data_IF_484970878149
#
_entry.id   IF_484970878149
#
_cell.length_a   1.000
_cell.length_b   1.000
_cell.length_c   1.000
_cell.angle_alpha   90.00
_cell.angle_beta   90.00
_cell.angle_gamma   90.00
#
_symmetry.space_group_name_H-M   'P 1'
#
loop_
_entity.id
_entity.type
_entity.pdbx_description
1 polymer ?
#
# COMPACT_ATOMS: atom_id res chain seq x y z
N UNK A 1 -3.64 5.77 -13.49
CA UNK A 1 -3.60 6.83 -11.36
C UNK A 1 -2.52 5.84 -11.00
N UNK A 2 -1.82 6.69 -10.37
CA UNK A 2 0.02 6.55 -9.98
C UNK A 2 -0.60 5.79 -8.53
N UNK A 3 -0.32 5.19 -8.27
CA UNK A 3 -0.63 4.91 -6.61
C UNK A 3 1.27 4.81 -6.24
N UNK A 4 1.70 5.36 -5.30
CA UNK A 4 3.00 5.65 -4.45
C UNK A 4 2.84 5.52 -3.57
N UNK A 5 3.66 4.11 -3.01
CA UNK A 5 3.94 3.15 -2.04
C UNK A 5 4.94 3.50 -1.06
N UNK A 6 4.41 3.58 0.64
CA UNK A 6 5.46 4.04 1.29
C UNK A 6 5.47 3.14 2.13
N UNK A 7 6.42 2.03 2.47
CA UNK A 7 6.58 1.20 3.52
C UNK A 7 7.71 1.63 4.94
N UNK A 8 7.01 1.26 6.18
CA UNK A 8 7.88 2.16 7.08
C UNK A 8 9.16 1.11 7.48
N UNK A 9 8.84 -0.46 7.47
CA UNK A 9 9.40 -1.91 8.23
C UNK A 9 11.27 -1.55 7.38
N UNK A 10 11.14 -1.36 5.95
CA UNK A 10 12.04 -1.85 4.96
C UNK A 10 12.54 -0.12 4.33
N UNK A 11 11.91 0.66 4.67
CA UNK A 11 11.71 2.44 4.18
C UNK A 11 11.83 2.27 2.50
N UNK A 12 11.25 1.31 1.97
CA UNK A 12 10.74 0.87 0.42
C UNK A 12 9.74 2.09 0.03
N UNK A 13 10.03 2.61 -0.60
CA UNK A 13 9.33 3.60 -1.73
C UNK A 13 9.49 2.87 -2.98
N UNK A 14 7.55 3.20 -4.02
CA UNK A 14 7.58 3.04 -5.10
C UNK A 14 6.29 3.63 -5.96
N UNK A 15 6.34 3.59 -7.09
CA UNK A 15 4.91 3.85 -7.51
C UNK A 15 4.71 2.65 -8.93
N UNK A 16 3.23 2.99 -8.67
CA UNK A 16 2.86 1.69 -9.70
C UNK A 16 1.51 2.91 -10.82
N UNK A 17 1.57 2.25 -11.99
CA UNK A 17 0.75 2.69 -12.69
C UNK A 17 -0.72 1.25 -12.47
N UNK A 18 -1.48 1.89 -12.13
CA UNK A 18 -2.74 0.94 -11.49
C UNK A 18 -3.43 1.44 -12.01
N UNK A 19 -4.66 0.49 -13.05
CA UNK A 19 -5.96 1.03 -13.30
C UNK A 19 -7.17 1.46 -12.54
N UNK A 20 -7.06 0.41 -12.00
CA UNK A 20 -8.18 0.19 -10.53
C UNK A 20 -7.64 0.32 -9.52
N UNK A 21 -8.91 1.03 -8.02
CA UNK A 21 -8.36 0.76 -6.53
C UNK A 21 -8.49 -0.67 -6.29
N UNK A 22 -7.46 -1.65 -6.17
CA UNK A 22 -8.70 -2.45 -5.51
C UNK A 22 -7.18 -3.27 -4.41
N UNK A 23 -7.65 -3.70 -3.53
CA UNK A 23 -6.88 -3.97 -2.32
C UNK A 23 -5.76 -5.58 -2.80
N UNK A 24 -6.45 -5.91 -3.66
CA UNK A 24 -5.67 -7.67 -4.02
C UNK A 24 -4.46 -6.73 -5.25
N UNK A 25 -4.79 -5.64 -5.89
CA UNK A 25 -3.89 -4.73 -6.31
C UNK A 25 -2.77 -4.44 -5.50
N UNK A 26 -2.81 -3.64 -4.68
CA UNK A 26 -2.29 -3.15 -3.58
C UNK A 26 -1.61 -3.74 -3.15
N UNK A 27 -2.27 -5.05 -2.67
CA UNK A 27 -1.42 -6.02 -1.87
C UNK A 27 -0.24 -6.52 -2.71
N UNK A 28 -0.57 -7.15 -4.18
CA UNK A 28 0.33 -7.87 -5.21
C UNK A 28 1.74 -7.24 -5.14
N UNK A 29 1.16 -5.23 -5.46
CA UNK A 29 2.36 -4.75 -5.52
C UNK A 29 3.34 -4.67 -4.03
N UNK A 30 2.43 -4.93 -2.64
CA UNK A 30 3.60 -4.83 -1.54
C UNK A 30 3.71 -6.14 -1.24
N UNK A 31 3.36 -7.56 -1.89
CA UNK A 31 3.93 -8.36 -1.64
C UNK A 31 5.43 -9.02 -2.59
N UNK A 32 5.51 -8.28 -3.91
CA UNK A 32 6.42 -8.29 -4.68
C UNK A 32 7.33 -6.72 -4.80
N UNK A 33 7.23 -5.89 -4.48
CA UNK A 33 8.05 -5.21 -3.87
C UNK A 33 8.72 -4.52 -2.69
N UNK A 34 7.86 -4.79 -1.69
CA UNK A 34 7.60 -4.44 -0.62
C UNK A 34 8.80 -5.75 0.53
N UNK A 35 9.32 -6.90 0.46
CA UNK A 35 9.77 -7.65 0.48
C UNK A 35 9.36 -7.53 2.63
N UNK A 36 8.10 -7.76 2.29
CA UNK A 36 7.53 -8.26 3.84
C UNK A 36 7.35 -9.68 4.17
N UNK A 37 7.45 -10.00 5.08
CA UNK A 37 7.02 -12.05 5.15
C UNK A 37 6.01 -12.03 5.44
N UNK A 38 5.11 -11.00 5.95
CA UNK A 38 3.74 -11.52 6.35
C UNK A 38 2.59 -11.15 5.37
N UNK A 39 2.00 -11.79 4.58
CA UNK A 39 1.10 -12.32 3.84
C UNK A 39 -0.16 -11.30 4.36
N UNK A 40 -0.66 -11.53 5.83
CA UNK A 40 -1.76 -10.85 6.08
C UNK A 40 -1.12 -8.82 6.35
N UNK A 41 -2.10 -8.57 5.30
CA UNK A 41 -2.00 -7.21 4.94
C UNK A 41 -3.42 -6.74 4.68
N UNK A 42 -3.70 -5.22 5.35
CA UNK A 42 -4.82 -4.88 5.06
C UNK A 42 -4.82 -3.59 4.76
N UNK A 43 -5.88 -2.82 3.87
CA UNK A 43 -5.90 -1.63 3.59
C UNK A 43 -7.06 -0.25 4.06
N UNK A 44 -7.05 0.68 4.61
CA UNK A 44 -8.04 1.94 5.02
C UNK A 44 -7.80 2.47 3.63
N UNK A 45 -8.66 3.55 3.13
CA UNK A 45 -8.77 4.54 2.11
C UNK A 45 -9.93 5.57 2.47
N UNK A 46 -9.02 6.78 2.28
CA UNK A 46 -9.70 8.14 2.38
C UNK A 46 -9.98 8.69 1.20
N UNK A 47 -10.92 8.80 0.13
CA UNK A 47 -11.03 9.44 -0.44
C UNK A 47 -10.70 10.86 -0.98
N UNK A 48 -10.82 11.48 0.02
CA UNK A 48 -10.55 12.94 0.55
C UNK A 48 -9.17 13.66 0.61
N UNK A 49 -8.29 12.57 1.11
CA UNK A 49 -6.99 12.51 0.73
C UNK A 49 -6.50 11.98 -0.08
N UNK A 50 -6.96 11.32 -1.20
CA UNK A 50 -6.42 10.46 -1.78
C UNK A 50 -5.35 9.25 -1.43
N UNK A 51 -5.14 9.06 0.09
CA UNK A 51 -4.42 8.42 0.44
C UNK A 51 -4.96 7.22 1.74
N UNK A 52 -4.49 6.27 1.95
CA UNK A 52 -4.51 4.94 2.66
C UNK A 52 -3.52 4.38 3.62
N UNK A 53 -3.88 4.05 4.32
CA UNK A 53 -2.84 2.84 5.20
C UNK A 53 -2.76 1.56 4.94
N UNK A 54 -1.37 1.04 5.43
CA UNK A 54 -1.26 -0.23 5.10
C UNK A 54 -0.79 -0.70 6.39
N UNK A 55 -2.22 -1.93 6.80
CA UNK A 55 -1.79 -2.23 8.74
C UNK A 55 -1.85 -4.04 7.79
N UNK A 56 -0.78 -4.78 9.16
CA UNK A 56 -0.66 -6.41 9.35
C UNK A 56 -1.55 -6.57 10.05
N UNK A 57 -1.73 -7.80 9.96
CA UNK A 57 -2.79 -8.78 11.36
C UNK A 57 -2.51 -8.27 12.89
N UNK A 58 -2.08 -7.45 12.95
CA UNK A 58 -1.64 -6.73 14.58
C UNK A 58 -2.43 -5.60 14.59
N UNK A 59 -2.99 -5.01 13.16
CA UNK A 59 -3.17 -3.88 12.98
C UNK A 59 -2.31 -3.08 13.31
N UNK A 60 -1.22 -3.32 12.99
CA UNK A 60 -0.29 -2.43 12.85
C UNK A 60 0.20 -1.22 11.77
N UNK A 61 0.13 0.06 11.71
CA UNK A 61 0.43 0.28 10.28
C UNK A 61 2.15 0.43 10.14
N UNK A 62 2.09 -0.30 8.64
CA UNK A 62 3.32 -0.83 8.59
C UNK A 62 3.84 -0.07 7.12
N UNK A 63 2.71 0.87 6.66
CA UNK A 63 3.27 1.81 5.50
C UNK A 63 2.37 2.45 5.36
N UNK A 64 2.15 3.28 4.22
CA UNK A 64 0.84 4.05 3.39
C UNK A 64 1.10 4.08 2.06
N UNK A 65 -0.09 4.77 1.19
CA UNK A 65 0.07 4.89 -0.06
C UNK A 65 -0.46 6.45 -0.33
N UNK A 66 -0.29 6.80 -1.12
CA UNK A 66 -1.07 8.09 -2.09
C UNK A 66 -1.26 8.01 -3.32
N UNK A 67 -2.28 8.58 -3.98
CA UNK A 67 -2.59 8.50 -5.50
C UNK A 67 -2.52 10.05 -6.19
N UNK A 68 -1.80 9.44 -7.30
CA UNK A 68 -1.56 10.83 -7.59
C UNK A 68 -2.20 10.84 -9.49
N UNK A 69 -2.46 11.79 -10.01
CA UNK A 69 -3.03 11.57 -11.24
C UNK A 69 -2.35 13.22 -12.30
#
# INVERSE_FOLDING_TARGET
MIVNFNLVKNQRTWSANIHQLNSDVLKRHILINGNVDNLDISFSYCEKTAAGNITNSSNKVIGNFYISY
#
